data_IF_152017252611
#
_entry.id   IF_152017252611
#
_cell.length_a   1.000
_cell.length_b   1.000
_cell.length_c   1.000
_cell.angle_alpha   90.00
_cell.angle_beta   90.00
_cell.angle_gamma   90.00
#
_symmetry.space_group_name_H-M   'P 1'
#
loop_
_entity.id
_entity.type
_entity.pdbx_description
1 polymer ?
#
# COMPACT_ATOMS: atom_id res chain seq x y z
N UNK A 1 -14.30 -5.30 -3.38
CA UNK A 1 -13.72 -4.04 -4.23
C UNK A 1 -12.36 -4.43 -4.66
N UNK A 2 -12.30 -3.99 -6.35
CA UNK A 2 -10.75 -4.32 -6.75
C UNK A 2 -9.86 -2.82 -6.55
N UNK A 3 -9.16 -3.33 -6.33
CA UNK A 3 -7.67 -2.06 -6.24
C UNK A 3 -6.98 -2.62 -7.36
N UNK A 4 -6.19 -1.31 -7.87
CA UNK A 4 -5.03 -1.23 -8.96
C UNK A 4 -4.00 -0.31 -8.10
N UNK A 5 -2.79 -0.82 -8.20
CA UNK A 5 -1.89 -0.22 -7.14
C UNK A 5 -0.89 0.22 -8.16
N UNK A 6 -0.49 1.46 -8.25
CA UNK A 6 0.45 2.30 -8.94
C UNK A 6 1.62 2.80 -8.59
N UNK A 7 2.97 3.56 -8.84
CA UNK A 7 4.05 3.91 -7.85
C UNK A 7 4.52 4.82 -9.11
N UNK A 8 4.82 5.82 -8.62
CA UNK A 8 5.68 6.47 -9.32
C UNK A 8 7.03 7.20 -8.96
N UNK A 9 8.32 6.82 -9.93
CA UNK A 9 9.06 7.47 -9.42
C UNK A 9 9.61 9.11 -9.12
N UNK A 10 8.85 9.67 -10.20
CA UNK A 10 9.59 11.12 -10.47
C UNK A 10 7.86 12.03 -10.73
N UNK A 11 7.82 13.43 -9.21
CA UNK A 11 6.95 13.90 -9.70
C UNK A 11 7.35 15.25 -10.15
N UNK A 12 5.87 16.40 -10.24
CA UNK A 12 6.67 17.95 -10.40
C UNK A 12 5.60 18.07 -9.58
N UNK A 13 5.69 19.75 -8.59
CA UNK A 13 5.32 20.19 -7.53
C UNK A 13 5.52 19.31 -6.61
N UNK A 14 4.91 20.17 -5.41
CA UNK A 14 5.21 19.81 -4.39
C UNK A 14 3.51 19.38 -3.32
N UNK A 15 3.82 18.27 -2.78
CA UNK A 15 2.60 17.71 -2.28
C UNK A 15 1.62 18.53 -1.47
N UNK A 16 0.59 18.98 -1.51
CA UNK A 16 -0.11 20.25 -0.39
C UNK A 16 -1.12 19.42 -0.16
N UNK A 17 -1.62 19.99 1.38
CA UNK A 17 -2.69 19.74 2.24
C UNK A 17 -3.96 20.07 1.76
N UNK A 18 -5.33 19.08 1.82
CA UNK A 18 -6.42 19.44 1.89
C UNK A 18 -7.20 18.93 2.73
N UNK A 19 -8.26 19.46 2.70
CA UNK A 19 -9.14 18.84 3.95
C UNK A 19 -9.54 17.62 4.16
N UNK A 20 -9.15 16.79 2.85
CA UNK A 20 -9.24 15.40 3.07
C UNK A 20 -7.95 14.77 3.23
N UNK A 21 -7.02 15.11 2.86
CA UNK A 21 -5.76 14.80 2.45
C UNK A 21 -4.42 15.41 3.34
N UNK A 22 -3.71 14.71 3.98
CA UNK A 22 -2.60 15.72 4.74
C UNK A 22 -1.32 14.97 4.55
N UNK A 23 -0.77 14.92 3.23
CA UNK A 23 0.53 14.19 2.65
C UNK A 23 1.94 14.44 3.58
N UNK A 24 2.47 13.33 3.55
CA UNK A 24 3.57 13.33 4.88
C UNK A 24 4.67 12.28 4.11
N UNK A 25 5.66 13.10 3.81
CA UNK A 25 6.78 11.50 3.15
C UNK A 25 7.73 10.89 4.69
N UNK A 26 7.64 9.68 4.45
CA UNK A 26 8.55 9.02 5.55
C UNK A 26 9.57 8.08 4.89
N UNK A 27 10.58 7.82 5.92
CA UNK A 27 11.48 7.23 5.12
C UNK A 27 11.31 5.85 5.05
N UNK A 28 11.67 4.69 3.78
CA UNK A 28 11.66 3.41 3.91
C UNK A 28 12.04 2.95 4.77
N UNK A 29 12.95 2.58 5.87
CA UNK A 29 12.95 2.13 7.21
C UNK A 29 11.74 2.79 7.89
N UNK A 30 10.98 3.91 7.78
CA UNK A 30 9.92 4.27 9.08
C UNK A 30 8.97 4.15 8.39
N UNK A 31 8.53 3.42 7.67
CA UNK A 31 6.86 3.42 7.33
C UNK A 31 6.19 3.14 8.02
N UNK A 32 4.87 4.01 8.55
CA UNK A 32 4.41 3.88 9.79
C UNK A 32 3.08 2.92 9.78
N UNK A 33 3.07 1.61 9.42
CA UNK A 33 2.87 0.38 9.38
C UNK A 33 1.86 0.27 10.85
N UNK A 34 1.83 0.42 11.50
CA UNK A 34 0.85 0.28 12.72
C UNK A 34 -0.35 1.56 12.48
N UNK A 35 -0.28 2.30 11.73
CA UNK A 35 -1.43 3.76 11.42
C UNK A 35 -1.79 3.71 10.06
N UNK A 36 -1.38 2.45 9.21
CA UNK A 36 -1.74 1.71 7.93
C UNK A 36 -3.05 0.96 8.17
N UNK A 37 -3.51 0.31 6.93
CA UNK A 37 -4.14 -0.70 6.58
C UNK A 37 -3.35 -1.95 7.00
N UNK A 38 -3.86 -3.04 7.79
CA UNK A 38 -3.49 -4.18 7.67
C UNK A 38 -2.73 -5.11 6.79
N UNK A 39 -3.39 -4.78 5.61
CA UNK A 39 -2.74 -5.72 4.55
C UNK A 39 -1.70 -5.00 4.10
N UNK A 40 -1.36 -3.52 4.19
CA UNK A 40 -0.40 -2.78 3.81
C UNK A 40 1.00 -3.38 3.88
N UNK A 41 1.40 -3.93 5.37
CA UNK A 41 2.45 -4.60 5.76
C UNK A 41 2.79 -6.09 4.91
N UNK A 42 1.69 -6.52 4.12
CA UNK A 42 2.04 -7.99 3.43
C UNK A 42 2.47 -7.26 1.87
N UNK A 43 2.12 -6.50 1.83
CA UNK A 43 2.02 -6.04 -0.02
C UNK A 43 2.64 -4.93 -0.27
N UNK A 44 2.61 -4.17 0.86
CA UNK A 44 4.07 -2.82 0.79
C UNK A 44 5.41 -3.31 0.29
N UNK A 45 5.90 -4.26 1.22
CA UNK A 45 7.60 -4.66 1.27
C UNK A 45 7.66 -4.80 -0.28
N UNK A 46 6.53 -5.96 -1.35
CA UNK A 46 6.77 -6.52 -2.18
C UNK A 46 7.17 -5.33 -3.51
N UNK A 47 6.27 -3.90 -3.27
CA UNK A 47 6.20 -2.76 -3.72
C UNK A 47 7.43 -2.17 -4.03
N UNK A 48 8.46 -2.11 -2.83
CA UNK A 48 9.50 -1.63 -2.69
C UNK A 48 11.05 -2.12 -2.98
N UNK A 49 10.03 -3.60 -3.03
CA UNK A 49 11.34 -4.42 -3.81
C UNK A 49 11.01 -4.21 -5.48
N UNK A 50 10.09 -3.41 -5.98
CA UNK A 50 9.87 -3.27 -7.48
C UNK A 50 9.42 -4.50 -7.89
N UNK A 51 8.56 -5.36 -6.83
CA UNK A 51 7.95 -6.69 -7.98
C UNK A 51 6.38 -6.00 -7.86
N UNK A 52 5.70 -6.93 -8.83
CA UNK A 52 4.39 -7.19 -8.65
C UNK A 52 3.66 -8.06 -8.26
N UNK A 53 2.59 -7.59 -7.59
CA UNK A 53 1.68 -9.05 -7.16
C UNK A 53 -0.06 -8.54 -7.32
N UNK A 54 -0.50 -9.69 -7.07
CA UNK A 54 -1.62 -10.04 -6.90
C UNK A 54 -1.96 -10.53 -5.71
N UNK A 55 -3.10 -9.54 -4.77
CA UNK A 55 -3.69 -9.56 -3.48
C UNK A 55 -5.25 -9.96 -3.16
N UNK A 56 -5.33 -10.63 -2.44
CA UNK A 56 -7.19 -10.71 -2.19
C UNK A 56 -6.85 -10.42 -0.19
N UNK A 57 -7.09 -9.77 0.17
CA UNK A 57 -7.67 -9.80 1.47
C UNK A 57 -9.10 -9.58 2.08
N UNK A 58 -9.84 -10.51 2.64
CA UNK A 58 -11.24 -10.57 3.52
C UNK A 58 -11.21 -10.15 4.86
N UNK A 59 -11.70 -9.12 4.72
CA UNK A 59 -11.64 -8.03 6.02
C UNK A 59 -12.48 -8.67 6.89
N UNK A 60 -13.02 -8.46 8.32
CA UNK A 60 -14.53 -8.52 9.15
C UNK A 60 -13.43 -7.30 9.91
N UNK A 61 -14.79 -6.16 9.72
CA UNK A 61 -14.41 -4.68 10.15
C UNK A 61 -13.68 -4.22 9.02
N UNK A 62 -12.83 -3.37 9.66
CA UNK A 62 -11.43 -2.59 9.24
C UNK A 62 -10.25 -2.95 10.03
N UNK A 63 -10.39 -3.78 11.17
CA UNK A 63 -8.95 -4.23 11.59
C UNK A 63 -8.58 -5.36 11.57
N UNK A 64 -9.56 -6.29 11.06
CA UNK A 64 -9.63 -7.48 11.24
C UNK A 64 -9.58 -8.87 9.80
N UNK A 65 -7.69 -9.10 9.63
CA UNK A 65 -7.93 -10.16 8.51
C UNK A 65 -8.34 -11.28 8.51
N UNK A 66 -8.86 -11.81 8.27
CA UNK A 66 -9.84 -13.20 8.08
C UNK A 66 -8.94 -14.25 7.42
N UNK A 67 -8.81 -14.11 6.24
CA UNK A 67 -7.60 -14.57 5.44
C UNK A 67 -7.71 -13.51 4.10
N UNK A 68 -6.21 -13.97 3.57
CA UNK A 68 -5.74 -13.01 2.28
C UNK A 68 -4.91 -13.97 1.88
N UNK A 69 -4.77 -14.13 0.52
CA UNK A 69 -3.84 -14.47 -0.73
C UNK A 69 -3.27 -13.67 -0.98
N UNK A 70 -1.53 -13.46 -1.11
CA UNK A 70 -0.66 -13.06 -1.64
C UNK A 70 0.31 -13.49 -2.80
N UNK A 71 0.65 -12.95 -3.89
CA UNK A 71 1.36 -14.30 -5.22
C UNK A 71 1.67 -12.93 -5.92
N UNK A 72 3.40 -13.07 -5.98
CA UNK A 72 3.98 -12.25 -6.93
C UNK A 72 3.92 -13.07 -8.57
N UNK A 73 3.58 -11.55 -9.64
CA UNK A 73 3.16 -12.12 -10.63
C UNK A 73 4.34 -11.31 -11.83
N UNK A 74 4.09 -11.52 -12.93
CA UNK A 74 5.65 -11.12 -13.48
C UNK A 74 4.69 -9.77 -14.38
N UNK A 75 3.35 -10.09 -14.68
CA UNK A 75 2.27 -9.21 -15.63
C UNK A 75 1.05 -9.10 -14.56
N UNK A 76 0.87 -7.89 -14.56
CA UNK A 76 -0.48 -7.04 -13.89
C UNK A 76 -1.49 -7.72 -14.74
#
# INVERSE_FOLDING_TARGET
MDVHIFCADSVQGTPTESEEMRPQWFPLDQIPFAHMWPDDSYWFPLLLQKKKFQGYFKFQGQDTILDYRLREVDTA
#
